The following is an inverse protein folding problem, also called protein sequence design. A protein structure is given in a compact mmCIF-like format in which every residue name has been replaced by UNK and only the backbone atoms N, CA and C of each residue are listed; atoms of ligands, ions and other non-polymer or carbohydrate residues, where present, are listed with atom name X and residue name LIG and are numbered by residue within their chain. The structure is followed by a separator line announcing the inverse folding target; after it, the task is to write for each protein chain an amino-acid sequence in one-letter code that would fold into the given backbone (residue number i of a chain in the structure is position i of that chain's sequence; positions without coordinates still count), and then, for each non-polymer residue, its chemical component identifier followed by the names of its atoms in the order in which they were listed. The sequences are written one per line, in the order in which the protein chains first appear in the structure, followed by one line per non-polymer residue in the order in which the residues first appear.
data_IF_214474977920
#
_entry.id   IF_214474977920
#
_cell.length_a   1.000
_cell.length_b   1.000
_cell.length_c   1.000
_cell.angle_alpha   90.00
_cell.angle_beta   90.00
_cell.angle_gamma   90.00
#
_symmetry.space_group_name_H-M   'P 1'
#
loop_
_entity.id
_entity.type
_entity.pdbx_description
1 polymer ?
#
# COMPACT_ATOMS: atom_id res chain seq x y z
N UNK A 1 -10.47 0.15 -9.02
CA UNK A 1 -10.17 0.36 -7.70
C UNK A 1 -9.63 2.16 -7.61
N UNK A 2 -9.84 2.11 -6.46
CA UNK A 2 -8.96 3.24 -5.48
C UNK A 2 -7.24 2.91 -5.01
N UNK A 3 -6.23 3.80 -5.61
CA UNK A 3 -5.11 3.09 -5.62
C UNK A 3 -4.20 4.25 -4.82
N UNK A 4 -3.48 3.73 -3.77
CA UNK A 4 -3.08 5.16 -3.26
C UNK A 4 -1.43 4.46 -3.44
N UNK A 5 -0.73 5.49 -4.03
CA UNK A 5 0.59 5.64 -4.25
C UNK A 5 1.44 5.87 -2.84
N UNK A 6 2.44 5.70 -2.48
CA UNK A 6 3.06 5.98 -1.70
C UNK A 6 4.75 5.96 -1.53
N UNK A 7 5.61 6.83 -1.40
CA UNK A 7 6.84 6.57 -1.59
C UNK A 7 7.34 7.47 0.29
N UNK A 8 8.44 6.53 0.39
CA UNK A 8 9.12 7.66 1.63
C UNK A 8 10.60 8.61 1.24
N UNK A 9 11.05 9.12 1.69
CA UNK A 9 12.26 10.43 1.73
C UNK A 9 13.06 9.69 0.83
N UNK A 10 13.60 8.48 1.44
CA UNK A 10 14.77 8.12 0.18
C UNK A 10 14.40 7.85 -1.46
N UNK A 11 13.16 7.41 -1.06
CA UNK A 11 13.17 7.44 -2.99
C UNK A 11 12.03 8.34 -3.74
N UNK A 12 11.91 9.90 -2.73
CA UNK A 12 10.43 10.99 -2.73
C UNK A 12 11.05 11.33 -4.58
N UNK A 13 12.38 11.49 -4.98
CA UNK A 13 12.46 12.37 -6.03
C UNK A 13 12.21 11.32 -6.92
N UNK A 14 11.51 10.06 -7.16
CA UNK A 14 11.17 8.73 -8.14
C UNK A 14 9.68 8.99 -8.26
N UNK A 15 9.44 9.50 -7.06
CA UNK A 15 7.58 9.64 -7.42
C UNK A 15 6.89 10.22 -8.33
N UNK A 16 7.69 11.31 -9.07
CA UNK A 16 6.71 11.50 -10.36
C UNK A 16 7.06 10.70 -11.55
N UNK A 17 8.14 9.72 -11.51
CA UNK A 17 8.15 8.62 -12.50
C UNK A 17 7.15 7.69 -12.20
N UNK A 18 6.86 7.41 -11.05
CA UNK A 18 6.42 6.31 -11.07
C UNK A 18 4.95 6.69 -10.45
N UNK A 19 4.54 7.34 -10.35
CA UNK A 19 3.29 8.09 -10.62
C UNK A 19 2.64 7.90 -12.10
N UNK A 20 3.41 8.47 -12.79
CA UNK A 20 3.60 8.63 -14.60
C UNK A 20 2.76 7.39 -15.19
N UNK A 21 3.70 5.94 -14.20
CA UNK A 21 3.64 4.76 -14.85
C UNK A 21 2.15 4.13 -14.17
N UNK A 22 2.14 4.58 -12.92
CA UNK A 22 0.66 4.13 -12.28
C UNK A 22 -0.52 5.04 -12.81
N UNK A 23 -0.70 6.17 -13.49
CA UNK A 23 -1.61 6.69 -14.11
C UNK A 23 -1.66 6.28 -15.39
N UNK A 24 -0.76 5.96 -16.22
CA UNK A 24 -1.22 5.28 -17.36
C UNK A 24 -1.93 3.76 -17.18
N UNK A 25 -1.33 3.28 -16.34
CA UNK A 25 -2.11 1.87 -16.29
C UNK A 25 -3.39 1.92 -15.86
N UNK A 26 -3.35 2.70 -14.78
CA UNK A 26 -4.78 2.95 -14.08
C UNK A 26 -5.87 3.28 -14.97
N UNK A 27 -5.76 4.43 -15.96
CA UNK A 27 -6.62 5.26 -16.63
C UNK A 27 -6.96 4.23 -17.94
N UNK A 28 -6.05 3.35 -18.17
CA UNK A 28 -6.92 2.03 -19.16
C UNK A 28 -7.78 1.11 -18.34
N UNK A 29 -7.58 1.45 -17.04
CA UNK A 29 -8.45 -0.16 -16.07
C UNK A 29 -9.35 1.16 -15.53
N UNK A 30 -9.52 2.14 -16.28
CA UNK A 30 -10.70 2.88 -15.04
C UNK A 30 -10.25 2.92 -13.06
N UNK A 31 -9.23 2.78 -13.12
CA UNK A 31 -9.05 3.21 -12.00
C UNK A 31 -8.45 4.20 -11.45
N UNK A 32 -8.55 4.91 -9.82
CA UNK A 32 -8.23 6.09 -9.18
C UNK A 32 -6.82 6.30 -8.63
N UNK A 33 -6.20 7.20 -8.89
CA UNK A 33 -4.93 7.05 -8.24
C UNK A 33 -4.59 8.40 -7.12
N UNK A 34 -4.64 8.12 -6.33
CA UNK A 34 -4.63 9.10 -5.20
C UNK A 34 -2.77 8.69 -4.70
N UNK A 35 -2.02 9.87 -5.11
CA UNK A 35 -0.62 10.11 -4.53
C UNK A 35 -0.27 10.43 -2.85
N UNK A 36 -0.33 9.90 -2.08
CA UNK A 36 -0.45 10.19 -0.51
C UNK A 36 0.83 10.29 0.11
N UNK A 37 1.75 9.66 -0.61
CA UNK A 37 2.90 9.39 0.37
C UNK A 37 3.89 10.77 -0.42
N UNK A 38 5.11 10.81 -0.20
CA UNK A 38 6.28 12.15 -0.49
C UNK A 38 5.89 12.21 -1.97
N UNK A 39 5.69 13.64 -2.92
CA UNK A 39 5.90 13.71 -4.38
C UNK A 39 7.27 14.23 -4.70
N UNK A 40 8.20 14.41 -3.64
CA UNK A 40 9.33 15.14 -3.87
C UNK A 40 10.73 15.50 -2.82
N UNK A 41 11.98 15.90 -3.23
CA UNK A 41 12.74 15.66 -1.58
C UNK A 41 12.31 16.90 -0.57
N UNK A 42 11.99 17.77 -0.61
CA UNK A 42 11.03 18.70 -0.05
C UNK A 42 9.39 18.45 0.76
N UNK A 43 8.98 17.48 0.02
CA UNK A 43 7.62 17.31 0.87
C UNK A 43 7.88 17.17 2.76
N UNK A 44 6.57 16.74 3.09
CA UNK A 44 6.16 16.15 3.88
C UNK A 44 6.57 14.80 4.63
N UNK A 45 7.77 15.08 5.42
CA UNK A 45 8.79 13.55 5.03
C UNK A 45 8.21 13.06 6.12
N UNK A 46 8.38 11.47 4.87
CA UNK A 46 7.88 10.29 5.69
C UNK A 46 8.61 9.35 5.51
N UNK A 47 9.04 8.13 6.20
CA UNK A 47 9.95 6.87 6.29
C UNK A 47 8.82 5.60 6.03
N UNK A 48 10.03 4.53 5.97
CA UNK A 48 9.26 3.63 5.76
C UNK A 48 8.38 3.01 6.49
N UNK A 49 8.47 3.31 7.60
CA UNK A 49 7.60 3.50 8.88
C UNK A 49 6.57 4.38 8.83
N UNK A 50 6.46 5.24 8.83
CA UNK A 50 5.21 5.90 8.09
C UNK A 50 4.06 5.48 7.34
N UNK A 51 5.08 4.69 6.11
CA UNK A 51 3.87 4.44 5.23
C UNK A 51 3.39 3.24 5.81
N UNK A 52 3.95 2.33 6.54
CA UNK A 52 2.87 1.53 6.94
C UNK A 52 1.74 1.92 8.02
N UNK A 53 2.11 2.68 8.19
CA UNK A 53 0.88 3.46 9.18
C UNK A 53 -0.49 4.23 8.11
N UNK A 54 0.14 5.03 6.88
CA UNK A 54 -0.52 5.36 6.28
C UNK A 54 -1.47 4.34 5.48
N UNK A 55 -0.89 3.38 5.32
CA UNK A 55 -1.42 2.07 3.82
C UNK A 55 -2.53 1.40 5.50
N UNK A 56 -2.10 1.02 6.34
CA UNK A 56 -3.07 0.55 7.40
C UNK A 56 -4.52 1.16 7.64
N UNK A 57 -4.66 2.97 7.66
CA UNK A 57 -5.65 3.90 7.66
C UNK A 57 -5.88 3.46 6.75
N UNK A 58 -5.45 3.84 5.56
CA UNK A 58 -6.21 3.91 4.11
C UNK A 58 -7.09 3.00 4.13
N UNK A 59 -6.41 1.55 3.95
CA UNK A 59 -7.02 -0.04 3.31
C UNK A 59 -8.22 -0.28 4.98
N UNK A 60 -7.82 -0.16 6.02
CA UNK A 60 -8.62 -0.68 7.18
C UNK A 60 -9.90 0.20 6.97
N UNK A 61 -9.85 1.97 6.80
CA UNK A 61 -10.76 2.78 6.81
C UNK A 61 -11.53 2.40 5.51
N UNK A 62 -11.34 1.50 4.39
CA UNK A 62 -11.92 1.81 3.28
C UNK A 62 -11.74 2.78 2.25
N UNK A 63 -10.75 3.95 2.36
CA UNK A 63 -10.56 4.67 1.92
C UNK A 63 -9.81 4.10 0.30
N UNK A 64 -9.23 3.37 0.23
CA UNK A 64 -8.19 2.69 -0.92
C UNK A 64 -9.08 1.32 -0.67
N UNK A 65 -8.48 0.80 -2.12
CA UNK A 65 -8.62 -0.85 -2.13
C UNK A 65 -7.16 -1.08 -2.58
N UNK A 66 -6.50 -0.78 -2.47
CA UNK A 66 -4.99 -0.89 -2.84
C UNK A 66 -3.60 -0.31 -2.48
N UNK A 67 -2.65 -0.40 -2.12
CA UNK A 67 -1.73 0.44 -1.76
C UNK A 67 -0.34 -0.09 -2.88
N UNK A 68 0.19 0.53 -3.14
CA UNK A 68 1.30 1.19 -4.08
C UNK A 68 2.53 1.54 -3.14
N UNK A 69 3.18 1.10 -2.79
CA UNK A 69 4.55 1.12 -1.80
C UNK A 69 6.01 0.90 -2.42
N UNK A 70 7.24 1.27 -1.62
CA UNK A 70 8.21 0.78 -2.38
C UNK A 70 9.59 1.98 -1.13
N UNK A 71 10.67 1.35 -1.01
CA UNK A 71 11.73 2.02 -0.30
C UNK A 71 12.92 1.73 -1.53
N UNK A 72 14.25 2.11 -1.08
CA UNK A 72 15.32 1.78 -1.75
C UNK A 72 15.44 0.39 -2.45
N UNK A 73 15.04 -0.55 -1.32
CA UNK A 73 14.99 -2.00 -1.50
C UNK A 73 13.60 -2.72 -1.29
N UNK A 74 12.28 -1.83 -1.55
CA UNK A 74 11.19 -2.36 -1.14
C UNK A 74 10.80 -3.30 0.52
N UNK A 75 11.60 -3.65 1.01
CA UNK A 75 11.66 -3.94 2.00
C UNK A 75 11.40 -3.85 3.35
N UNK A 76 11.90 -2.33 3.83
CA UNK A 76 11.39 -1.96 4.89
C UNK A 76 9.96 -1.41 5.02
N UNK A 77 9.38 -0.95 3.56
CA UNK A 77 8.36 -0.99 3.47
C UNK A 77 7.44 -2.20 3.88
N UNK A 78 7.54 -3.01 3.11
CA UNK A 78 6.95 -4.36 2.78
C UNK A 78 7.03 -5.11 4.29
N UNK A 79 8.00 -4.72 5.18
CA UNK A 79 7.55 -5.40 6.55
C UNK A 79 6.97 -4.09 7.37
N UNK A 80 7.24 -2.82 7.08
CA UNK A 80 6.53 -1.78 7.76
C UNK A 80 4.59 -2.09 7.41
N UNK A 81 4.61 -2.22 6.19
CA UNK A 81 3.17 -2.56 5.88
C UNK A 81 2.40 -3.76 6.21
N UNK A 82 3.17 -5.16 6.24
CA UNK A 82 2.36 -6.17 7.20
C UNK A 82 2.73 -6.31 8.63
N UNK A 83 2.90 -5.35 9.40
CA UNK A 83 2.83 -5.06 10.60
C UNK A 83 1.79 -4.82 11.12
N UNK A 84 0.80 -4.29 9.91
CA UNK A 84 -0.88 -3.89 10.27
C UNK A 84 -1.89 -5.36 10.27
N UNK A 85 -2.90 -5.46 11.43
CA UNK A 85 -3.73 -6.17 10.94
C UNK A 85 -4.72 -5.35 9.28
N UNK A 86 -5.40 -6.56 8.99
CA UNK A 86 -5.70 -5.68 7.36
C UNK A 86 -4.67 -5.49 6.61
N UNK A 87 -3.83 -5.66 6.28
CA UNK A 87 -2.72 -5.08 5.46
C UNK A 87 -1.92 -6.29 4.86
N UNK A 88 -1.94 -6.71 3.86
CA UNK A 88 -1.36 -7.89 3.04
C UNK A 88 -0.48 -7.03 1.77
N UNK A 89 1.10 -7.29 2.33
CA UNK A 89 1.52 -6.53 1.55
C UNK A 89 2.61 -7.54 0.97
N UNK A 90 2.36 -7.82 -0.47
CA UNK A 90 3.79 -8.65 -1.67
C UNK A 90 4.95 -7.67 -1.52
N UNK A 91 6.02 -8.50 -2.00
CA UNK A 91 6.99 -8.04 -2.23
C UNK A 91 7.40 -8.19 -3.92
N UNK A 92 7.42 -7.17 -4.86
CA UNK A 92 7.13 -7.28 -6.11
C UNK A 92 8.51 -6.32 -6.75
N UNK A 93 9.30 -7.51 -7.84
CA UNK A 93 10.06 -7.04 -8.81
C UNK A 93 10.36 -7.47 -9.94
N UNK A 94 9.62 -7.87 -10.72
CA UNK A 94 8.98 -8.44 -12.16
C UNK A 94 7.36 -8.32 -12.27
N UNK A 95 7.35 -8.37 -13.42
CA UNK A 95 5.81 -8.51 -14.03
C UNK A 95 5.24 -10.12 -13.23
N UNK A 96 6.16 -10.91 -13.40
CA UNK A 96 4.95 -11.79 -12.97
C UNK A 96 4.92 -12.40 -11.56
N UNK A 97 5.77 -11.76 -10.90
CA UNK A 97 5.66 -11.56 -9.30
C UNK A 97 3.86 -10.94 -9.10
N UNK A 98 3.80 -9.09 -9.75
CA UNK A 98 2.56 -9.11 -9.36
C UNK A 98 1.52 -10.00 -10.12
N UNK A 99 1.61 -10.40 -11.18
CA UNK A 99 0.46 -11.41 -11.13
C UNK A 99 0.27 -12.73 -10.49
N UNK A 100 1.33 -13.01 -10.12
CA UNK A 100 1.17 -14.64 -8.93
C UNK A 100 0.70 -13.99 -7.68
N UNK A 101 1.08 -12.48 -7.29
CA UNK A 101 0.79 -12.07 -5.99
C UNK A 101 -0.89 -11.87 -5.78
N UNK A 102 -1.32 -11.28 -7.06
CA UNK A 102 -2.72 -10.95 -7.53
C UNK A 102 -3.67 -11.97 -7.21
N UNK A 103 -3.39 -13.49 -7.93
CA UNK A 103 -3.78 -14.78 -8.28
C UNK A 103 -3.97 -15.65 -6.97
N UNK A 104 -2.50 -15.50 -6.47
CA UNK A 104 -2.23 -16.94 -5.24
C UNK A 104 -2.40 -16.17 -3.62
N UNK A 105 -1.84 -14.87 -3.37
CA UNK A 105 -2.15 -13.92 -2.20
C UNK A 105 -3.07 -13.33 -2.23
N UNK A 106 -3.99 -12.96 -3.09
CA UNK A 106 -4.99 -11.55 -3.31
C UNK A 106 -4.89 -10.59 -2.51
N UNK A 107 -3.51 -10.40 -1.97
CA UNK A 107 -3.32 -8.86 -1.10
C UNK A 107 -3.65 -7.66 -1.80
N UNK A 108 -3.66 -6.56 -0.83
CA UNK A 108 -3.83 -5.68 -1.01
C UNK A 108 -2.66 -4.30 -0.91
N UNK A 109 -1.37 -4.67 -1.20
CA UNK A 109 -0.21 -3.89 -1.27
C UNK A 109 0.90 -4.45 -1.76
N UNK A 110 1.47 -3.48 -2.44
CA UNK A 110 2.83 -3.91 -3.21
C UNK A 110 3.85 -3.35 -2.46
N UNK A 111 4.71 -3.67 -2.16
CA UNK A 111 6.05 -3.07 -2.18
C UNK A 111 7.20 -3.10 -2.88
N UNK A 112 7.46 -2.10 -4.14
CA UNK A 112 8.45 -2.34 -4.76
C UNK A 112 10.26 -1.78 -4.27
N UNK A 113 11.28 -2.08 -4.81
CA UNK A 113 12.36 -1.62 -4.98
C UNK A 113 12.51 -0.41 -5.49
N UNK A 114 13.14 1.07 -5.21
CA UNK A 114 13.05 1.87 -6.00
C UNK A 114 14.41 2.69 -6.30
N UNK A 115 15.34 1.94 -6.07
CA UNK A 115 16.94 1.70 -6.19
C UNK A 115 17.58 0.72 -6.32
N UNK A 116 17.36 -0.45 -5.36
CA UNK A 116 18.30 -1.59 -5.86
C UNK A 116 17.28 -2.15 -7.01
N UNK A 117 18.58 -2.61 -8.16
CA UNK A 117 17.89 -2.77 -9.65
C UNK A 117 17.15 -1.39 -10.27
N UNK A 118 16.91 -0.72 -9.89
CA UNK A 118 16.76 0.78 -10.31
C UNK A 118 17.60 1.44 -10.99
N UNK A 119 17.55 0.79 -12.30
CA UNK A 119 18.58 1.32 -13.76
C UNK A 119 17.52 2.01 -15.08
N UNK A 120 18.63 1.20 -16.14
CA UNK A 120 17.96 2.20 -17.76
C UNK A 120 16.64 0.70 -17.53
N UNK A 121 15.26 1.41 -17.86
CA UNK A 121 14.01 0.86 -18.41
C UNK A 121 13.17 0.31 -16.87
N UNK A 122 14.12 0.56 -15.71
CA UNK A 122 13.25 0.27 -14.35
C UNK A 122 11.71 1.14 -14.02
N UNK A 123 11.48 2.58 -15.08
CA UNK A 123 10.08 3.00 -14.97
C UNK A 123 9.36 1.65 -16.10
N UNK A 124 9.67 1.53 -17.39
CA UNK A 124 9.18 0.77 -17.96
C UNK A 124 8.53 -0.82 -17.07
N UNK A 125 9.76 -1.13 -16.60
CA UNK A 125 9.43 -2.56 -15.65
C UNK A 125 8.53 -2.08 -14.56
N UNK A 126 8.48 -0.97 -13.53
CA UNK A 126 7.38 -0.74 -13.25
C UNK A 126 6.01 -0.78 -13.75
N UNK A 127 6.01 -0.14 -14.99
CA UNK A 127 4.76 -0.38 -16.12
C UNK A 127 3.90 -1.48 -15.92
N UNK A 128 5.31 -2.48 -16.61
CA UNK A 128 4.78 -3.83 -16.72
C UNK A 128 4.00 -4.77 -15.64
N UNK A 129 4.58 -4.23 -14.50
CA UNK A 129 4.12 -4.72 -12.75
C UNK A 129 3.26 -4.56 -12.58
N UNK A 130 3.01 -3.04 -13.18
CA UNK A 130 1.14 -2.60 -12.53
C UNK A 130 0.32 -2.70 -14.14
N UNK A 131 0.71 -3.41 -14.81
CA UNK A 131 -0.13 -3.65 -15.67
C UNK A 131 -0.41 -5.31 -15.59
N UNK A 132 0.03 -5.94 -14.53
CA UNK A 132 0.08 -7.83 -14.57
C UNK A 132 -0.49 -7.23 -12.81
N UNK A 133 -0.50 -6.44 -12.28
CA UNK A 133 -0.68 -6.44 -11.19
C UNK A 133 -2.39 -5.79 -10.62
N UNK A 134 -3.19 -5.23 -11.57
CA UNK A 134 -4.12 -4.49 -12.38
C UNK A 134 -4.77 -4.98 -13.34
N UNK A 135 -4.65 -6.46 -13.84
CA UNK A 135 -5.34 -6.90 -14.60
C UNK A 135 -5.71 -7.91 -14.38
N UNK A 136 -7.37 -8.10 -15.08
CA UNK A 136 -8.24 -8.99 -14.46
C UNK A 136 -8.73 -9.04 -13.32
N UNK A 137 -9.29 -10.98 -13.34
CA UNK A 137 -10.16 -11.13 -11.90
C UNK A 137 -8.51 -11.50 -10.82
N UNK A 138 -8.37 -11.22 -9.61
CA UNK A 138 -8.24 -11.53 -8.58
C UNK A 138 -8.64 -13.01 -7.95
N UNK A 139 -7.28 -13.63 -6.74
CA UNK A 139 -7.75 -14.51 -6.13
C UNK A 139 -8.17 -15.87 -6.90
N UNK A 140 -7.61 -15.88 -8.42
CA UNK A 140 -8.08 -17.39 -9.17
C UNK A 140 -7.40 -18.33 -8.87
N UNK A 141 -6.06 -18.01 -8.50
CA UNK A 141 -5.22 -19.16 -8.22
C UNK A 141 -4.11 -19.12 -9.22
N UNK A 142 -3.02 -19.92 -8.69
CA UNK A 142 -1.80 -20.25 -9.78
C UNK A 142 -1.19 -21.16 -9.44
N UNK A 143 -0.89 -22.76 -9.58
CA UNK A 143 -1.85 -22.68 -11.31
C UNK A 143 -3.35 -23.41 -10.69
N UNK A 144 -3.83 -23.00 -12.06
CA UNK A 144 -5.59 -22.99 -11.30
C UNK A 144 -6.15 -24.26 -10.43
N UNK A 145 -6.02 -25.46 -10.65
CA UNK A 145 -6.08 -26.15 -10.11
C UNK A 145 -5.73 -26.47 -8.40
N UNK A 146 -5.22 -25.20 -8.56
CA UNK A 146 -4.49 -25.03 -6.77
C UNK A 146 -5.63 -23.75 -6.02
N UNK A 147 -6.83 -23.23 -6.70
CA UNK A 147 -7.49 -22.15 -6.30
C UNK A 147 -7.62 -22.32 -4.92
N UNK A 148 -8.67 -23.31 -4.84
CA UNK A 148 -8.94 -23.65 -3.54
C UNK A 148 -8.52 -23.63 -1.79
N UNK A 149 -7.27 -24.20 -2.63
CA UNK A 149 -6.23 -24.46 -1.18
C UNK A 149 -5.82 -23.31 -0.97
N UNK A 150 -5.42 -22.55 -2.34
CA UNK A 150 -4.44 -21.29 -1.93
C UNK A 150 -5.95 -20.01 -1.44
N UNK A 151 -6.72 -20.09 -1.71
CA UNK A 151 -7.57 -19.15 -1.16
C UNK A 151 -8.23 -19.00 0.33
N UNK A 152 -8.23 -20.95 0.43
CA UNK A 152 -7.92 -20.85 2.18
C UNK A 152 -6.75 -20.70 2.87
N UNK A 153 -6.08 -20.61 2.25
CA UNK A 153 -5.04 -20.78 3.13
C UNK A 153 -4.32 -18.84 3.23
N UNK A 154 -5.03 -18.19 2.32
CA UNK A 154 -5.23 -16.67 2.34
C UNK A 154 -6.15 -16.01 3.63
N UNK A 155 -6.95 -16.99 3.85
CA UNK A 155 -8.31 -16.94 4.53
C UNK A 155 -7.51 -16.95 5.98
N UNK A 156 -7.28 -18.03 6.37
CA UNK A 156 -6.23 -18.38 7.46
C UNK A 156 -5.14 -17.37 8.10
N UNK A 157 -4.28 -16.78 6.59
CA UNK A 157 -3.44 -15.87 7.20
C UNK A 157 -3.90 -14.52 7.89
N UNK A 158 -5.55 -14.22 7.12
CA UNK A 158 -6.33 -13.37 7.36
C UNK A 158 -6.79 -13.50 8.97
N UNK A 159 -7.21 -14.52 9.67
CA UNK A 159 -7.44 -15.13 11.17
C UNK A 159 -6.17 -14.99 11.66
N UNK A 160 -4.92 -15.63 11.64
CA UNK A 160 -3.51 -15.64 11.74
C UNK A 160 -3.38 -13.95 12.43
N UNK A 161 -3.28 -13.16 11.38
CA UNK A 161 -2.79 -11.50 11.09
C UNK A 161 -4.03 -10.90 12.57
N UNK A 162 -5.31 -11.34 12.65
CA UNK A 162 -6.13 -11.26 13.50
C UNK A 162 -6.15 -10.97 14.69
N UNK A 163 -5.76 -12.44 15.44
CA UNK A 163 -5.26 -12.55 16.53
C UNK A 163 -3.85 -12.75 16.94
N UNK A 164 -3.01 -12.34 16.38
CA UNK A 164 -1.54 -11.94 16.78
C UNK A 164 -1.62 -10.72 16.55
N UNK A 165 -2.72 -9.51 16.52
CA UNK A 165 -2.59 -8.29 16.60
C UNK A 165 -3.48 -7.96 17.46
N UNK A 166 -3.78 -6.69 18.29
CA UNK A 166 -4.74 -5.15 19.23
C UNK A 166 -5.44 -5.58 18.05
N UNK A 167 -6.85 -5.30 18.59
CA UNK A 167 -7.32 -4.35 17.69
C UNK A 167 -7.43 -3.26 17.50
N UNK A 168 -7.02 -2.50 15.84
CA UNK A 168 -6.86 -1.80 15.13
C UNK A 168 -6.64 -0.53 15.62
N UNK A 169 -7.57 -0.01 16.16
CA UNK A 169 -7.71 1.74 17.03
C UNK A 169 -7.21 1.75 18.61
N UNK A 170 -7.15 0.37 18.69
CA UNK A 170 -6.11 0.26 20.19
C UNK A 170 -4.47 -0.14 19.82
N UNK A 171 -4.40 -0.97 18.63
CA UNK A 171 -2.87 -0.94 18.17
C UNK A 171 -2.21 0.50 17.82
N UNK A 172 -2.95 0.98 16.97
CA UNK A 172 -2.82 3.05 16.70
C UNK A 172 -2.22 3.80 18.11
N UNK A 173 -3.31 3.74 18.86
CA UNK A 173 -2.90 4.60 20.09
C UNK A 173 -1.87 3.76 21.33
N UNK A 174 -1.59 2.56 20.91
CA UNK A 174 -0.70 1.81 21.44
C UNK A 174 0.97 2.11 21.05
N UNK A 175 1.40 2.95 20.12
CA UNK A 175 2.21 3.09 19.20
C UNK A 175 2.74 4.47 19.91
N UNK A 176 4.16 5.24 19.34
CA UNK A 176 4.65 6.34 19.65
C UNK A 176 3.54 7.18 18.76
N UNK A 177 2.77 8.07 19.51
CA UNK A 177 1.72 9.06 18.89
C UNK A 177 2.32 10.49 17.78
N UNK A 178 3.49 10.88 18.26
CA UNK A 178 4.36 11.06 17.25
C UNK A 178 4.66 10.26 15.82
N UNK A 179 4.78 9.31 15.90
CA UNK A 179 4.76 8.49 14.52
C UNK A 179 3.52 8.84 13.95
N UNK A 180 2.23 8.53 14.41
CA UNK A 180 1.05 8.35 13.88
C UNK A 180 0.51 9.99 13.56
N UNK A 181 0.84 11.25 14.17
CA UNK A 181 0.79 12.31 13.76
C UNK A 181 1.50 12.45 12.65
N UNK A 182 3.02 12.19 12.57
CA UNK A 182 3.76 12.07 11.42
C UNK A 182 3.04 11.60 10.10
N UNK A 183 2.72 10.54 10.40
CA UNK A 183 2.32 9.55 9.02
C UNK A 183 1.00 10.68 8.50
N UNK A 184 0.42 10.70 9.52
CA UNK A 184 -1.03 11.73 8.73
C UNK A 184 -1.01 12.68 9.14
N UNK A 185 0.44 13.79 8.92
CA UNK A 185 0.34 15.24 8.69
C UNK A 185 -0.08 15.52 7.44
N UNK A 186 0.21 15.04 6.39
CA UNK A 186 0.48 15.21 4.77
C UNK A 186 -1.21 15.37 3.95
N UNK A 187 -0.78 16.79 3.50
CA UNK A 187 -2.31 17.55 3.02
C UNK A 187 -2.95 16.02 1.78
N UNK A 188 -2.70 15.76 0.79
CA UNK A 188 -2.84 14.67 0.19
C UNK A 188 -3.21 13.46 1.12
N UNK A 189 -2.48 12.98 1.92
CA UNK A 189 -3.01 11.94 2.73
C UNK A 189 -4.64 12.18 3.30
N UNK A 190 -4.24 13.46 3.90
CA UNK A 190 -6.32 14.13 4.76
C UNK A 190 -7.36 14.12 3.83
N UNK A 191 -6.42 14.80 2.51
CA UNK A 191 -7.83 14.84 1.40
C UNK A 191 -8.11 13.32 1.40
N UNK A 192 -7.01 12.45 0.62
CA UNK A 192 -7.71 11.29 0.38
C UNK A 192 -8.50 10.09 0.85
N UNK A 193 -8.05 10.74 2.76
CA UNK A 193 -7.94 9.90 4.02
C UNK A 193 -9.97 10.19 3.75
N UNK A 194 -9.98 11.59 4.32
CA UNK A 194 -11.25 12.32 4.75
C UNK A 194 -12.08 12.15 3.36
N UNK A 195 -11.76 12.59 2.35
CA UNK A 195 -12.90 12.15 1.19
C UNK A 195 -13.71 10.97 0.78
N UNK A 196 -12.82 9.88 1.22
CA UNK A 196 -13.42 8.32 1.10
C UNK A 196 -13.34 7.33 1.99
N UNK A 197 -12.66 7.69 3.47
CA UNK A 197 -12.94 7.11 4.37
C UNK A 197 -14.25 6.75 4.84
N UNK A 198 -14.86 5.39 5.32
CA UNK A 198 -15.79 4.84 5.76
C UNK A 198 -16.50 4.69 6.84
N UNK A 199 -15.23 4.10 7.32
CA UNK A 199 -14.94 3.67 9.28
C UNK A 199 -14.92 5.44 10.10
N UNK A 200 -15.96 5.15 10.85
CA UNK A 200 -16.09 6.45 11.52
C UNK A 200 -15.60 6.45 12.48
N UNK A 201 -15.13 4.97 13.32
CA UNK A 201 -13.90 4.85 14.66
C UNK A 201 -12.73 5.53 13.98
N UNK A 202 -11.98 5.01 13.18
CA UNK A 202 -10.74 5.31 12.54
C UNK A 202 -10.97 7.05 12.52
N UNK A 203 -11.86 7.20 11.59
CA UNK A 203 -11.92 8.81 11.02
C UNK A 203 -12.11 9.75 12.23
N UNK A 204 -12.77 9.27 13.65
CA UNK A 204 -12.58 9.98 14.71
C UNK A 204 -11.24 10.13 15.28
N UNK A 205 -10.78 8.87 15.61
CA UNK A 205 -9.26 8.75 15.74
C UNK A 205 -8.30 9.32 15.27
N UNK A 206 -8.32 9.52 13.67
CA UNK A 206 -7.36 10.68 12.65
C UNK A 206 -7.59 11.70 13.04
N UNK A 207 -9.17 12.11 13.01
CA UNK A 207 -9.03 13.97 13.57
C UNK A 207 -8.82 14.11 15.15
N UNK A 208 -8.37 13.48 16.03
CA UNK A 208 -8.30 13.15 17.09
C UNK A 208 -6.64 13.38 17.36
N UNK A 209 -5.83 12.45 16.53
CA UNK A 209 -4.54 12.85 16.38
C UNK A 209 -3.93 14.73 15.82
N UNK A 210 -4.59 14.77 15.12
CA UNK A 210 -4.53 15.84 14.31
C UNK A 210 -4.95 17.36 15.05
N UNK A 211 -5.59 16.75 16.05
CA UNK A 211 -6.09 17.95 16.84
C UNK A 211 -7.85 18.98 16.32
N UNK A 212 -8.52 18.03 15.67
CA UNK A 212 -9.78 17.92 15.20
C UNK A 212 -10.88 17.70 15.32
#
# INVERSE_FOLDING_TARGET
MKIALMQEFSQAAKNPVVLEQLQTVAADRGHTVFNVGMDGDNDHRLTYIHLGICAALLLNAKAVDFVVAGCGTGQGAMMSLNAWPGVYCGYCIEPTDAFLFAQVNNGNALALPFAKGYGWGAEINIRYIFEKAFDGERGQGYPAERKESQMTNAGILADVKKGASKDFVEGLKAIDQELVKQAVGGERFQKAFFDNAKDEAIVAYVKGVLGR
#
